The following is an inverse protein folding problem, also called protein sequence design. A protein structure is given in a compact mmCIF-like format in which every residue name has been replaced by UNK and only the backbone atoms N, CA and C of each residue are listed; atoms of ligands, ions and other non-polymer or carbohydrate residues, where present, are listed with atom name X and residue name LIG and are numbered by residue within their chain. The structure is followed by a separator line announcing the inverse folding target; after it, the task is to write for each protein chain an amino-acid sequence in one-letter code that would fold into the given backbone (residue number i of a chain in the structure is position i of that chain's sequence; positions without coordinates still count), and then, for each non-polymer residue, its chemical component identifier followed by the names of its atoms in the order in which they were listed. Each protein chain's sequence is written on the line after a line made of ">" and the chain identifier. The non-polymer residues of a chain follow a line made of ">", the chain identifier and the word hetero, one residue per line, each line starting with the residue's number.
data_IF_789637022276
#
_entry.id   IF_789637022276
#
_cell.length_a   1.000
_cell.length_b   1.000
_cell.length_c   1.000
_cell.angle_alpha   90.00
_cell.angle_beta   90.00
_cell.angle_gamma   90.00
#
_symmetry.space_group_name_H-M   'P 1'
#
loop_
_entity.id
_entity.type
_entity.pdbx_description
1 polymer ?
#
# COMPACT_ATOMS: atom_id res chain seq x y z
N UNK A 1 67.12 -47.63 5.09
CA UNK A 1 65.74 -47.47 4.08
C UNK A 1 64.79 -46.61 5.49
N UNK A 2 64.16 -45.31 5.44
CA UNK A 2 63.55 -45.16 6.36
C UNK A 2 61.84 -45.50 6.07
N UNK A 3 61.27 -45.80 7.23
CA UNK A 3 59.79 -45.51 7.63
C UNK A 3 59.01 -45.03 8.83
N UNK A 4 58.86 -43.95 9.32
CA UNK A 4 59.05 -43.60 10.65
C UNK A 4 57.41 -43.90 11.27
N UNK A 5 56.95 -43.70 12.39
CA UNK A 5 55.41 -43.97 13.22
C UNK A 5 54.83 -42.78 12.97
N UNK A 6 53.60 -42.49 12.55
CA UNK A 6 52.53 -41.50 12.83
C UNK A 6 52.29 -41.55 14.09
N UNK A 7 52.45 -40.55 14.90
CA UNK A 7 51.71 -40.24 16.51
C UNK A 7 50.97 -39.60 15.65
N UNK A 8 49.46 -39.65 16.46
CA UNK A 8 48.27 -38.95 15.89
C UNK A 8 48.26 -38.07 17.79
N UNK A 9 48.58 -36.55 17.29
CA UNK A 9 48.13 -35.85 18.32
C UNK A 9 46.23 -34.99 18.07
N UNK A 10 45.86 -34.49 19.49
CA UNK A 10 44.97 -34.51 19.66
C UNK A 10 44.34 -32.99 19.04
N UNK A 11 43.96 -32.74 17.33
CA UNK A 11 43.55 -31.55 16.39
C UNK A 11 42.07 -31.00 17.64
N UNK A 12 42.58 -29.75 18.46
CA UNK A 12 41.91 -28.72 19.22
C UNK A 12 41.29 -27.54 18.53
N UNK A 13 40.08 -28.12 18.07
CA UNK A 13 39.19 -27.32 17.12
C UNK A 13 38.58 -25.96 17.90
N UNK A 14 39.14 -24.57 17.65
CA UNK A 14 38.68 -23.34 18.80
C UNK A 14 37.74 -23.05 17.70
N UNK A 15 36.52 -23.29 17.75
CA UNK A 15 35.16 -22.59 17.14
C UNK A 15 35.35 -21.20 17.80
N UNK A 16 35.39 -20.30 17.21
CA UNK A 16 35.39 -18.80 17.55
C UNK A 16 33.95 -18.50 17.80
N UNK A 17 32.97 -18.04 18.11
CA UNK A 17 31.61 -18.15 18.20
C UNK A 17 31.87 -16.24 18.21
N UNK A 18 32.03 -15.77 17.03
CA UNK A 18 31.51 -13.91 16.85
C UNK A 18 30.23 -13.94 17.23
N UNK A 19 29.75 -13.42 18.19
CA UNK A 19 28.32 -12.72 18.78
C UNK A 19 28.91 -10.91 17.91
N UNK A 20 28.12 -11.44 17.01
CA UNK A 20 27.76 -10.18 16.40
C UNK A 20 26.11 -9.72 17.36
N UNK A 21 26.46 -8.64 17.62
CA UNK A 21 25.41 -8.06 18.38
C UNK A 21 25.19 -7.35 17.38
N UNK A 22 24.45 -7.89 16.43
CA UNK A 22 23.64 -7.06 15.46
C UNK A 22 22.74 -5.50 16.10
N UNK A 23 22.90 -4.89 15.77
CA UNK A 23 21.55 -3.74 16.54
C UNK A 23 20.11 -3.71 16.38
N UNK A 24 19.42 -3.96 16.92
CA UNK A 24 17.72 -4.05 16.88
C UNK A 24 17.52 -2.73 15.86
N UNK A 25 17.85 -2.94 14.59
CA UNK A 25 17.32 -1.91 13.30
C UNK A 25 16.08 -2.52 13.31
N UNK A 26 14.64 -1.46 13.51
CA UNK A 26 13.56 -2.79 13.27
C UNK A 26 13.42 -2.83 12.11
N UNK A 27 13.76 -4.02 11.25
CA UNK A 27 13.76 -4.45 10.34
C UNK A 27 12.48 -4.17 9.33
N UNK A 28 12.67 -3.75 8.04
CA UNK A 28 11.78 -3.34 7.30
C UNK A 28 10.71 -4.40 7.22
N UNK A 29 9.48 -4.11 6.96
CA UNK A 29 8.56 -5.52 6.29
C UNK A 29 9.11 -6.17 5.16
N UNK A 30 9.59 -7.34 5.42
CA UNK A 30 9.65 -7.69 4.02
C UNK A 30 8.84 -8.34 3.09
N UNK A 31 8.38 -7.63 2.26
CA UNK A 31 7.02 -7.63 1.42
C UNK A 31 7.40 -8.06 -0.27
N UNK A 32 7.11 -9.01 -0.92
CA UNK A 32 7.42 -9.26 -2.28
C UNK A 32 7.14 -8.34 -3.13
N UNK A 33 8.01 -7.67 -3.92
CA UNK A 33 8.26 -6.89 -4.85
C UNK A 33 7.35 -7.51 -6.50
N UNK A 34 7.31 -8.82 -6.31
CA UNK A 34 6.80 -9.45 -7.61
C UNK A 34 5.64 -10.00 -7.32
N UNK A 35 4.62 -9.58 -6.13
CA UNK A 35 3.59 -10.21 -5.88
C UNK A 35 2.74 -8.94 -5.09
N UNK A 36 3.14 -7.79 -5.78
CA UNK A 36 2.27 -6.06 -5.33
C UNK A 36 2.63 -5.73 -3.58
N UNK A 37 3.98 -6.43 -3.42
CA UNK A 37 4.42 -6.10 -1.61
C UNK A 37 3.41 -6.83 -0.54
N UNK A 38 3.37 -8.04 -0.90
CA UNK A 38 2.70 -8.95 0.15
C UNK A 38 3.17 -9.28 0.66
N UNK A 39 2.40 -9.46 2.03
CA UNK A 39 3.82 -10.12 3.40
C UNK A 39 3.12 -11.35 3.22
N UNK A 40 4.70 -11.79 3.54
CA UNK A 40 4.88 -13.44 3.70
C UNK A 40 3.81 -14.31 3.97
N UNK A 41 3.45 -15.52 3.35
CA UNK A 41 3.11 -16.15 3.95
C UNK A 41 2.54 -16.59 5.80
N UNK A 42 1.17 -16.59 6.00
CA UNK A 42 0.72 -16.52 6.96
C UNK A 42 1.43 -15.24 7.67
N UNK A 43 1.89 -14.12 7.40
CA UNK A 43 2.00 -12.85 7.99
C UNK A 43 0.91 -11.83 7.50
N UNK A 44 0.78 -10.88 8.47
CA UNK A 44 -0.56 -9.57 7.99
C UNK A 44 0.69 -8.73 8.28
N UNK A 45 0.01 -7.77 7.44
CA UNK A 45 1.05 -6.26 7.50
C UNK A 45 0.01 -5.22 8.26
N UNK A 46 0.32 -4.55 9.63
CA UNK A 46 -0.43 -3.48 9.81
C UNK A 46 -0.60 -2.33 9.57
N UNK A 47 -1.54 -1.57 9.02
CA UNK A 47 -1.29 -0.26 8.43
C UNK A 47 -1.97 0.24 9.90
N UNK A 48 -1.36 1.91 10.14
CA UNK A 48 -2.24 2.34 10.69
C UNK A 48 -2.55 3.85 9.89
N UNK A 49 -3.88 4.44 10.47
CA UNK A 49 -4.18 5.47 9.55
C UNK A 49 -5.78 6.47 10.56
N UNK A 50 -6.07 7.49 9.88
CA UNK A 50 -6.12 7.74 8.76
C UNK A 50 -5.59 9.16 8.57
N UNK A 51 -4.92 9.91 9.83
CA UNK A 51 -3.89 11.32 9.21
C UNK A 51 -3.08 11.28 11.09
N UNK A 52 -2.34 12.30 10.44
CA UNK A 52 -0.74 12.56 11.10
C UNK A 52 -1.01 12.55 12.84
N UNK A 53 -1.79 13.35 13.23
CA UNK A 53 -1.89 13.04 14.46
C UNK A 53 -2.34 12.30 15.34
N UNK A 54 -4.10 11.10 14.25
CA UNK A 54 -3.90 9.66 15.01
C UNK A 54 -2.58 8.98 15.42
N UNK A 55 -2.42 8.85 14.00
CA UNK A 55 -0.96 7.74 13.82
C UNK A 55 -0.22 7.94 14.74
N UNK A 56 0.19 9.49 14.99
CA UNK A 56 1.50 9.79 16.10
C UNK A 56 1.24 9.37 17.68
N UNK A 57 -0.43 9.35 17.60
CA UNK A 57 -1.34 9.04 19.13
C UNK A 57 -0.42 7.80 19.40
N UNK A 58 -1.30 6.83 18.19
CA UNK A 58 -1.09 5.86 18.02
C UNK A 58 0.67 4.91 18.52
N UNK A 59 1.36 5.64 18.03
CA UNK A 59 2.85 5.03 18.13
C UNK A 59 3.26 5.80 19.46
N UNK A 60 2.50 6.65 19.84
CA UNK A 60 2.91 7.32 21.01
C UNK A 60 2.57 6.57 22.53
N UNK A 61 1.34 6.08 22.01
CA UNK A 61 0.19 5.18 23.33
C UNK A 61 0.88 3.52 23.34
N UNK A 62 1.18 2.85 22.06
CA UNK A 62 1.61 1.42 21.75
C UNK A 62 3.15 1.37 21.75
N UNK A 63 4.14 2.56 22.31
CA UNK A 63 5.06 2.25 21.45
C UNK A 63 5.69 1.47 20.89
N UNK A 64 4.95 1.16 20.13
CA UNK A 64 5.58 0.08 18.26
C UNK A 64 5.31 1.62 17.34
N UNK A 65 6.38 1.27 16.43
CA UNK A 65 5.56 1.61 14.73
C UNK A 65 4.95 1.12 13.95
N UNK A 66 3.99 0.89 13.23
CA UNK A 66 3.32 0.07 12.66
C UNK A 66 3.96 -0.05 11.26
N UNK A 67 3.65 -1.62 10.53
CA UNK A 67 4.62 -1.53 9.12
C UNK A 67 4.01 -0.90 8.31
N UNK A 68 2.71 0.04 8.15
CA UNK A 68 2.79 0.81 7.39
C UNK A 68 1.65 2.21 7.71
N UNK A 69 1.74 3.25 7.21
CA UNK A 69 1.15 4.61 7.49
C UNK A 69 0.36 4.88 6.68
N UNK A 70 -1.27 5.11 7.18
CA UNK A 70 -2.22 5.54 5.57
C UNK A 70 -2.82 7.02 5.94
N UNK A 71 -2.55 7.54 5.25
CA UNK A 71 -2.90 8.69 4.62
C UNK A 71 -4.15 9.04 3.40
N UNK A 72 -4.27 10.02 3.11
CA UNK A 72 -5.01 11.00 1.86
C UNK A 72 -4.34 11.79 0.94
N UNK A 73 -4.41 11.79 -0.19
CA UNK A 73 -4.05 13.30 -1.15
C UNK A 73 -5.56 13.17 -2.15
N UNK A 74 -5.51 14.24 -2.84
CA UNK A 74 -6.20 14.42 -4.24
C UNK A 74 -5.78 14.68 -5.11
N UNK A 75 -6.07 13.95 -6.36
CA UNK A 75 -5.87 14.03 -7.68
C UNK A 75 -5.50 15.19 -8.31
N UNK A 76 -6.64 15.97 -7.71
CA UNK A 76 -6.93 17.71 -8.36
C UNK A 76 -5.78 18.58 -7.38
N UNK A 77 -4.93 18.67 -6.69
CA UNK A 77 -4.70 19.06 -5.76
C UNK A 77 -3.08 18.66 -5.57
N UNK A 78 -3.21 17.66 -5.16
CA UNK A 78 -2.00 17.10 -4.58
C UNK A 78 -1.60 17.64 -3.13
N UNK A 79 -2.89 17.59 -1.93
CA UNK A 79 -2.52 18.60 -1.02
C UNK A 79 -2.21 16.98 0.47
N UNK A 80 -1.82 17.75 1.19
CA UNK A 80 -1.37 16.46 2.60
C UNK A 80 0.28 15.63 1.94
N UNK A 81 1.13 15.78 0.59
CA UNK A 81 2.09 14.93 0.65
C UNK A 81 3.19 15.74 1.21
N UNK A 82 3.57 16.86 0.30
CA UNK A 82 4.89 17.66 1.02
C UNK A 82 4.54 19.04 1.63
N UNK A 83 2.99 19.20 1.98
CA UNK A 83 2.18 20.56 3.12
C UNK A 83 1.34 19.39 4.09
N UNK A 84 1.45 20.14 5.08
CA UNK A 84 0.29 19.70 5.85
C UNK A 84 -1.15 20.29 5.36
N UNK A 85 -1.69 19.68 5.06
CA UNK A 85 -3.18 19.97 4.59
C UNK A 85 -4.55 19.42 5.30
N UNK A 86 -5.54 20.16 5.81
CA UNK A 86 -7.18 19.71 6.08
C UNK A 86 -8.31 20.32 5.97
N UNK A 87 -9.07 19.40 5.77
CA UNK A 87 -10.58 19.63 5.13
C UNK A 87 -11.47 19.29 6.38
N UNK A 88 -11.19 19.30 7.36
CA UNK A 88 -12.22 18.56 8.49
C UNK A 88 -12.14 16.83 8.56
N UNK A 89 -11.08 16.14 8.48
CA UNK A 89 -11.61 15.16 8.13
C UNK A 89 -9.85 14.77 8.95
N UNK A 90 -8.93 15.22 9.25
CA UNK A 90 -7.96 15.03 10.08
C UNK A 90 -6.97 16.00 9.39
N UNK A 91 -5.85 15.82 9.63
CA UNK A 91 -4.72 16.44 9.05
C UNK A 91 -3.32 15.85 8.75
N UNK A 92 -3.58 15.54 7.53
CA UNK A 92 -2.60 14.77 6.41
C UNK A 92 -1.38 15.68 5.91
N UNK A 93 -0.11 15.01 6.16
CA UNK A 93 1.48 15.28 5.86
C UNK A 93 1.69 13.88 5.85
N UNK A 94 1.74 13.33 4.28
CA UNK A 94 2.41 11.94 4.33
C UNK A 94 4.05 12.25 4.09
N UNK A 95 4.81 12.84 3.72
CA UNK A 95 5.98 13.22 3.65
C UNK A 95 6.81 13.17 5.21
N UNK A 96 6.09 14.21 6.09
CA UNK A 96 6.57 14.19 7.53
C UNK A 96 6.42 12.81 7.78
N UNK A 97 5.47 12.11 7.84
CA UNK A 97 5.34 10.48 8.39
C UNK A 97 6.43 9.30 7.68
N UNK A 98 6.73 9.85 6.07
CA UNK A 98 7.46 8.93 5.41
C UNK A 98 9.02 9.54 6.19
N UNK A 99 9.52 10.52 5.91
CA UNK A 99 10.71 10.81 6.76
C UNK A 99 10.90 10.57 8.10
N UNK A 100 9.83 10.65 9.07
CA UNK A 100 9.62 10.67 10.80
C UNK A 100 9.44 8.66 10.90
N UNK A 101 8.98 7.99 9.96
CA UNK A 101 9.44 6.75 10.14
C UNK A 101 9.68 5.76 8.89
N UNK A 102 10.70 5.95 8.84
CA UNK A 102 11.77 5.49 7.74
C UNK A 102 11.44 3.97 6.81
N UNK A 103 11.38 3.21 7.87
CA UNK A 103 10.88 1.59 7.90
C UNK A 103 9.48 1.00 7.80
N UNK A 104 8.48 2.13 7.57
CA UNK A 104 7.10 1.43 6.91
C UNK A 104 6.80 2.50 5.96
N UNK A 105 6.06 1.44 5.29
CA UNK A 105 4.83 1.78 4.21
C UNK A 105 4.34 2.74 3.74
N UNK A 106 3.61 3.10 2.96
CA UNK A 106 2.74 4.12 2.85
C UNK A 106 1.33 3.37 1.79
N UNK A 107 -0.02 3.72 2.65
CA UNK A 107 -1.08 3.29 2.02
C UNK A 107 -1.17 4.47 1.63
N UNK A 108 -2.03 5.17 0.77
CA UNK A 108 -2.41 6.32 0.09
C UNK A 108 -3.48 6.39 -0.94
N UNK A 109 -4.33 7.04 -0.14
CA UNK A 109 -6.11 7.26 -0.55
C UNK A 109 -6.15 8.50 -1.14
N UNK A 110 -5.72 7.99 -3.17
CA UNK A 110 -5.89 9.47 -4.10
C UNK A 110 -7.44 9.40 -4.27
N UNK A 111 -8.24 10.72 -3.36
CA UNK A 111 -9.22 11.07 -3.60
C UNK A 111 -9.32 11.50 -5.71
N UNK A 112 -10.05 11.30 -6.01
CA UNK A 112 -10.94 11.45 -7.32
C UNK A 112 -12.33 12.08 -7.69
N UNK A 113 -13.16 12.13 -6.78
CA UNK A 113 -14.85 12.38 -6.95
C UNK A 113 -14.83 14.18 -7.53
N UNK A 114 -15.80 13.92 -8.48
CA UNK A 114 -15.86 14.66 -9.82
C UNK A 114 -14.83 15.09 -10.54
N UNK A 115 -13.50 14.48 -10.45
CA UNK A 115 -12.44 14.57 -11.39
C UNK A 115 -12.47 13.32 -12.19
N UNK A 116 -13.48 12.46 -12.57
CA UNK A 116 -13.63 11.30 -13.45
C UNK A 116 -12.87 11.48 -15.43
N UNK A 117 -13.64 12.65 -15.46
CA UNK A 117 -13.39 12.88 -16.83
C UNK A 117 -12.62 13.85 -17.20
N UNK A 118 -11.90 14.81 -16.60
CA UNK A 118 -10.66 15.25 -16.15
C UNK A 118 -9.14 14.39 -16.23
N UNK A 119 -9.38 12.92 -15.19
CA UNK A 119 -8.69 12.44 -15.72
C UNK A 119 -8.79 12.09 -16.77
N UNK A 120 -9.91 11.50 -17.44
CA UNK A 120 -9.71 10.42 -18.67
C UNK A 120 -9.41 11.49 -19.84
N UNK A 121 -9.27 12.69 -20.32
CA UNK A 121 -9.49 13.42 -20.76
C UNK A 121 -7.79 13.89 -20.64
N UNK A 122 -7.36 13.99 -19.62
CA UNK A 122 -5.69 14.21 -19.44
C UNK A 122 -5.44 16.07 -18.60
N UNK A 123 -6.69 16.43 -18.32
CA UNK A 123 -6.59 17.58 -17.97
C UNK A 123 -5.91 17.34 -16.29
N UNK A 124 -5.63 16.17 -15.74
CA UNK A 124 -4.85 16.17 -14.54
C UNK A 124 -3.49 15.28 -14.70
N UNK A 125 -2.84 15.02 -16.06
CA UNK A 125 -1.65 13.80 -16.28
C UNK A 125 -0.41 14.62 -15.32
N UNK A 126 -0.33 16.21 -15.41
CA UNK A 126 0.96 16.61 -14.87
C UNK A 126 0.73 16.29 -13.55
N UNK A 127 -0.61 15.92 -12.66
CA UNK A 127 -0.37 15.92 -10.78
C UNK A 127 -0.24 14.34 -10.62
N UNK A 128 -0.88 13.72 -11.74
CA UNK A 128 -0.73 12.33 -11.78
C UNK A 128 0.82 11.80 -12.01
N UNK A 129 1.55 12.43 -12.83
CA UNK A 129 3.01 12.70 -13.05
C UNK A 129 3.99 12.99 -11.77
N UNK A 130 3.64 14.12 -11.14
CA UNK A 130 3.92 14.53 -10.34
C UNK A 130 3.76 13.49 -8.85
N UNK A 131 2.34 12.99 -8.81
CA UNK A 131 2.63 12.10 -7.63
C UNK A 131 3.36 10.50 -8.44
N UNK A 132 3.56 10.31 -9.28
CA UNK A 132 4.30 9.05 -9.73
C UNK A 132 5.84 9.48 -9.26
N UNK A 133 6.14 10.42 -9.65
CA UNK A 133 7.68 10.86 -9.20
C UNK A 133 7.59 11.33 -7.42
N UNK A 134 6.33 11.48 -6.79
CA UNK A 134 6.77 11.64 -5.70
C UNK A 134 6.80 10.28 -4.77
N UNK A 135 6.26 9.85 -5.42
CA UNK A 135 5.74 7.94 -4.74
C UNK A 135 7.50 7.59 -5.11
N UNK A 136 7.60 7.00 -6.44
CA UNK A 136 8.66 6.77 -6.76
C UNK A 136 10.01 7.19 -5.84
N UNK A 137 9.99 8.34 -5.72
CA UNK A 137 10.96 8.59 -4.60
C UNK A 137 11.25 8.36 -3.07
N UNK A 138 10.20 7.50 -2.73
CA UNK A 138 9.68 7.14 -1.13
C UNK A 138 10.98 6.19 -0.91
N UNK A 139 10.98 5.43 -2.17
CA UNK A 139 12.14 4.06 -2.43
C UNK A 139 11.61 2.96 -1.36
N UNK A 140 10.42 2.91 -1.50
CA UNK A 140 9.69 1.89 -0.51
C UNK A 140 8.43 1.56 -1.07
N UNK A 141 7.68 0.29 -0.47
CA UNK A 141 6.38 -0.47 -1.21
C UNK A 141 5.23 0.79 -0.94
N UNK A 142 4.39 1.42 -1.56
CA UNK A 142 3.42 1.66 -1.50
C UNK A 142 2.53 0.98 -1.90
N UNK A 143 1.07 1.51 -1.21
CA UNK A 143 -0.06 1.15 -2.07
C UNK A 143 -1.04 2.05 -1.81
N UNK A 144 -1.40 2.21 -3.52
CA UNK A 144 -2.14 3.19 -3.94
C UNK A 144 -3.55 3.10 -4.40
N UNK A 145 -4.42 3.67 -3.78
CA UNK A 145 -5.83 3.29 -3.38
C UNK A 145 -6.57 4.28 -4.34
N UNK A 146 -6.54 4.11 -5.57
CA UNK A 146 -7.22 5.23 -6.59
C UNK A 146 -8.44 5.09 -6.63
N UNK A 147 -9.16 6.58 -6.56
CA UNK A 147 -10.38 6.68 -6.70
C UNK A 147 -11.10 5.75 -5.68
N UNK A 148 -10.71 5.68 -4.31
CA UNK A 148 -11.00 4.34 -2.87
C UNK A 148 -12.49 4.60 -3.27
N UNK A 149 -13.28 3.53 -2.53
CA UNK A 149 -14.50 3.12 -2.35
C UNK A 149 -15.37 3.75 -3.64
N UNK A 150 -15.27 3.35 -4.65
CA UNK A 150 -15.74 3.20 -5.89
C UNK A 150 -16.96 2.75 -6.24
N UNK A 151 -17.71 2.11 -5.57
CA UNK A 151 -18.69 1.74 -5.49
C UNK A 151 -20.00 2.20 -4.09
N UNK A 152 -19.29 3.79 -3.38
CA UNK A 152 -20.33 4.81 -2.57
C UNK A 152 -20.95 5.40 -3.70
N UNK A 153 -22.19 5.52 -3.47
CA UNK A 153 -22.99 6.41 -3.80
C UNK A 153 -22.61 7.61 -3.94
N UNK A 154 -22.29 8.19 -2.97
CA UNK A 154 -22.15 9.77 -2.95
C UNK A 154 -20.88 10.14 -3.57
N UNK A 155 -19.70 9.35 -3.96
CA UNK A 155 -18.80 9.18 -4.90
C UNK A 155 -19.14 9.93 -6.32
N UNK A 156 -20.19 8.92 -7.04
CA UNK A 156 -21.08 8.73 -8.27
C UNK A 156 -19.96 8.40 -9.20
N UNK A 157 -19.36 7.79 -9.26
CA UNK A 157 -18.41 7.42 -10.34
C UNK A 157 -19.35 6.21 -11.54
N UNK A 158 -19.44 7.18 -12.76
CA UNK A 158 -19.63 6.36 -13.79
C UNK A 158 -18.93 4.86 -13.75
N UNK A 159 -19.20 3.76 -14.10
CA UNK A 159 -18.64 2.34 -13.73
C UNK A 159 -17.69 2.29 -14.81
N UNK A 160 -17.73 2.77 -16.48
CA UNK A 160 -16.65 3.05 -17.68
C UNK A 160 -16.57 4.20 -17.66
N UNK A 161 -16.43 5.31 -17.05
CA UNK A 161 -15.31 6.21 -16.81
C UNK A 161 -14.70 5.94 -15.59
N UNK A 162 -14.91 5.71 -14.59
CA UNK A 162 -13.69 4.95 -13.71
C UNK A 162 -12.96 3.85 -14.01
N UNK A 163 -13.48 3.42 -14.51
CA UNK A 163 -12.40 2.26 -15.09
C UNK A 163 -11.07 2.68 -16.20
N UNK A 164 -11.93 3.56 -17.14
CA UNK A 164 -10.49 4.05 -17.85
C UNK A 164 -9.80 5.39 -17.07
N UNK A 165 -10.68 5.86 -16.33
CA UNK A 165 -9.35 6.49 -15.24
C UNK A 165 -8.62 6.15 -14.45
N UNK A 166 -8.80 4.83 -13.62
CA UNK A 166 -7.84 4.09 -12.96
C UNK A 166 -6.94 3.45 -14.16
N UNK A 167 -7.46 2.92 -15.25
CA UNK A 167 -6.44 1.94 -16.23
C UNK A 167 -5.37 3.72 -16.74
N UNK A 168 -5.62 4.94 -16.94
CA UNK A 168 -4.61 5.63 -17.33
C UNK A 168 -3.72 6.68 -16.11
N UNK A 169 -4.51 6.20 -14.91
CA UNK A 169 -3.20 6.59 -14.02
C UNK A 169 -2.41 5.70 -13.88
N UNK A 170 -2.80 3.76 -13.71
CA UNK A 170 -1.53 3.16 -13.62
C UNK A 170 -0.65 3.10 -15.48
N UNK A 171 -1.09 3.16 -15.91
CA UNK A 171 -0.27 3.51 -17.68
C UNK A 171 0.55 4.55 -17.80
N UNK A 172 0.65 5.60 -16.90
CA UNK A 172 0.83 6.94 -16.56
C UNK A 172 2.22 6.27 -15.68
N UNK A 173 2.07 6.00 -14.09
CA UNK A 173 2.79 5.39 -13.42
C UNK A 173 3.54 4.26 -14.57
N UNK A 174 3.59 3.25 -14.58
CA UNK A 174 4.57 2.21 -15.61
C UNK A 174 4.96 3.19 -16.66
N UNK A 175 4.75 3.61 -17.43
CA UNK A 175 5.45 4.59 -18.65
C UNK A 175 6.49 5.61 -17.69
N UNK A 176 6.73 6.09 -16.15
CA UNK A 176 7.07 6.82 -15.63
C UNK A 176 8.27 5.57 -15.20
N UNK A 177 8.27 4.50 -15.18
CA UNK A 177 9.12 3.43 -14.56
C UNK A 177 9.10 3.27 -12.68
N UNK A 178 8.15 3.58 -12.56
CA UNK A 178 7.64 3.21 -11.08
C UNK A 178 7.19 2.01 -10.64
N UNK A 179 8.02 1.24 -10.39
CA UNK A 179 7.92 0.54 -10.05
C UNK A 179 8.04 -0.34 -8.20
N UNK A 180 7.76 1.11 -7.41
CA UNK A 180 7.39 0.77 -6.05
C UNK A 180 6.34 0.84 -5.39
N UNK A 181 4.87 1.34 -6.10
CA UNK A 181 3.74 1.19 -6.27
C UNK A 181 3.14 0.37 -6.34
N UNK A 182 1.78 -0.46 -5.67
CA UNK A 182 1.11 -1.15 -5.76
C UNK A 182 -0.41 -0.61 -6.37
N UNK A 183 -1.53 -1.20 -7.07
CA UNK A 183 -2.26 -0.39 -7.04
C UNK A 183 -3.28 -1.22 -6.76
N UNK A 184 -4.45 -0.48 -5.67
CA UNK A 184 -5.39 -1.44 -4.79
C UNK A 184 -6.35 -0.47 -5.54
N UNK A 185 -7.59 -1.58 -5.88
CA UNK A 185 -8.89 -1.22 -5.84
C UNK A 185 -10.05 -1.57 -5.09
N UNK A 186 -10.28 -0.37 -4.46
CA UNK A 186 -11.14 -0.59 -3.36
C UNK A 186 -12.96 -0.19 -3.15
N UNK A 187 -13.22 -0.86 -2.56
CA UNK A 187 -14.68 -0.89 -2.46
C UNK A 187 -15.26 -0.65 -1.09
N UNK A 188 -16.31 0.35 -0.93
CA UNK A 188 -17.31 0.45 0.48
C UNK A 188 -17.66 -0.98 1.28
N UNK A 189 -17.83 -1.77 0.33
CA UNK A 189 -18.02 -3.18 0.80
C UNK A 189 -19.55 -2.81 1.09
N UNK A 190 -20.79 -1.69 0.55
CA UNK A 190 -21.84 -1.94 1.52
C UNK A 190 -23.18 -2.79 0.65
N UNK A 191 -23.82 -3.05 1.03
CA UNK A 191 -25.23 -3.56 0.22
C UNK A 191 -25.65 -2.59 -0.45
N UNK A 192 -25.54 -2.85 -1.91
CA UNK A 192 -25.83 -2.04 -3.18
C UNK A 192 -26.87 -3.03 -4.03
N UNK A 193 -27.29 -2.84 -4.98
CA UNK A 193 -27.76 -3.57 -6.08
C UNK A 193 -27.39 -3.53 -7.30
N UNK A 194 -25.63 -3.01 -7.40
CA UNK A 194 -24.66 -3.30 -8.14
C UNK A 194 -23.92 -4.35 -7.85
N UNK A 195 -23.53 -5.07 -9.34
CA UNK A 195 -22.41 -5.96 -8.67
C UNK A 195 -21.31 -4.90 -9.27
N UNK A 196 -20.18 -5.12 -7.96
CA UNK A 196 -18.93 -4.26 -7.81
C UNK A 196 -17.54 -4.31 -8.69
N UNK A 197 -17.68 -5.82 -9.99
CA UNK A 197 -17.36 -6.29 -10.62
C UNK A 197 -17.37 -4.47 -12.17
N UNK A 198 -18.66 -4.31 -12.71
CA UNK A 198 -19.02 -3.23 -13.31
C UNK A 198 -17.84 -2.31 -13.14
N UNK A 199 -17.14 -1.59 -12.03
CA UNK A 199 -16.31 -0.64 -12.05
C UNK A 199 -14.53 -1.56 -12.10
N UNK A 200 -15.02 -2.51 -11.96
CA UNK A 200 -13.64 -3.55 -12.41
C UNK A 200 -13.11 -3.20 -13.85
N UNK A 201 -11.33 -2.73 -13.65
CA UNK A 201 -10.53 -1.91 -14.69
C UNK A 201 -9.74 -3.06 -15.04
N UNK A 202 -9.89 -4.38 -14.93
CA UNK A 202 -8.82 -5.58 -15.57
C UNK A 202 -7.43 -5.63 -14.90
N UNK A 203 -7.71 -7.15 -14.65
CA UNK A 203 -6.21 -7.98 -13.94
C UNK A 203 -5.15 -7.21 -14.26
N UNK A 204 -4.77 -6.85 -15.28
CA UNK A 204 -3.32 -6.20 -15.90
C UNK A 204 -3.44 -4.39 -14.74
N UNK A 205 -4.51 -3.71 -14.39
CA UNK A 205 -4.33 -2.85 -13.62
C UNK A 205 -4.32 -2.64 -11.82
N UNK A 206 -4.69 -3.97 -11.74
CA UNK A 206 -5.13 -4.31 -9.89
C UNK A 206 -3.95 -5.26 -9.89
N UNK A 207 -3.55 -5.02 -8.55
CA UNK A 207 -2.48 -5.83 -7.43
C UNK A 207 -3.28 -6.38 -6.15
N UNK A 208 -3.93 -5.24 -5.94
CA UNK A 208 -4.99 -5.69 -4.40
C UNK A 208 -6.27 -5.60 -4.81
N UNK A 209 -7.08 -5.72 -4.05
CA UNK A 209 -8.86 -5.82 -3.78
C UNK A 209 -8.33 -4.97 -1.99
N UNK A 210 -9.29 -4.27 -2.17
CA UNK A 210 -9.32 -3.29 -0.86
C UNK A 210 -11.04 -3.08 -0.50
N UNK A 211 -11.49 -3.73 0.62
CA UNK A 211 -12.41 -2.87 1.55
C UNK A 211 -12.65 -1.82 2.44
N UNK A 212 -13.61 -1.27 2.45
CA UNK A 212 -14.04 -0.64 4.01
C UNK A 212 -15.04 -1.88 4.84
N UNK A 213 -13.87 -2.00 6.24
CA UNK A 213 -15.06 -2.40 7.11
C UNK A 213 -15.23 -1.49 8.11
N UNK A 214 -16.35 -1.35 8.33
CA UNK A 214 -16.81 -0.36 9.67
C UNK A 214 -18.06 -1.05 10.25
N UNK A 215 -18.92 -2.50 10.12
CA UNK A 215 -19.95 -3.02 11.12
C UNK A 215 -19.76 -3.97 10.42
N UNK A 216 -20.03 -5.11 11.68
CA UNK A 216 -20.50 -6.59 11.21
C UNK A 216 -21.35 -6.70 10.10
N UNK A 217 -22.87 -5.97 9.73
CA UNK A 217 -23.10 -6.19 8.91
C UNK A 217 -22.60 -5.82 7.28
N UNK A 218 -21.44 -5.86 7.28
CA UNK A 218 -20.97 -5.65 6.02
C UNK A 218 -19.97 -7.42 5.67
N UNK A 219 -20.47 -8.05 6.97
CA UNK A 219 -19.34 -9.84 7.01
C UNK A 219 -19.73 -9.96 5.13
N UNK A 220 -21.21 -10.56 4.73
CA UNK A 220 -21.40 -11.15 3.70
C UNK A 220 -20.88 -10.48 2.57
N UNK A 221 -21.25 -8.96 2.24
CA UNK A 221 -20.34 -8.25 1.20
C UNK A 221 -19.16 -8.32 0.67
N UNK A 222 -18.18 -8.20 2.32
CA UNK A 222 -16.57 -7.92 2.32
C UNK A 222 -16.31 -9.45 1.95
N UNK A 223 -17.01 -10.78 2.70
CA UNK A 223 -16.55 -12.39 2.00
C UNK A 223 -16.78 -12.10 0.83
N UNK A 224 -18.05 -11.76 0.14
CA UNK A 224 -18.26 -12.12 -0.97
C UNK A 224 -17.36 -11.15 -2.00
N UNK A 225 -17.00 -9.89 -1.86
CA UNK A 225 -15.82 -8.99 -2.72
C UNK A 225 -14.45 -10.23 -2.19
N UNK A 226 -14.38 -10.89 -1.26
CA UNK A 226 -12.61 -11.42 -1.22
C UNK A 226 -12.69 -12.76 -1.59
N UNK A 227 -13.82 -13.33 -1.87
CA UNK A 227 -14.00 -13.92 -2.74
C UNK A 227 -13.41 -14.02 -4.06
N UNK A 228 -13.67 -12.82 -4.91
CA UNK A 228 -13.54 -12.32 -6.54
C UNK A 228 -12.39 -11.65 -6.23
N UNK A 229 -11.64 -11.62 -5.20
CA UNK A 229 -10.23 -11.38 -5.07
C UNK A 229 -9.21 -12.75 -5.47
N UNK A 230 -9.74 -13.75 -4.63
CA UNK A 230 -9.19 -14.94 -4.38
C UNK A 230 -9.31 -15.37 -5.82
N UNK A 231 -10.26 -15.38 -6.27
CA UNK A 231 -10.85 -16.35 -7.75
C UNK A 231 -9.83 -15.58 -8.97
N UNK A 232 -9.46 -14.37 -8.72
CA UNK A 232 -8.58 -13.57 -9.64
C UNK A 232 -7.07 -13.71 -9.45
N UNK A 233 -7.00 -14.16 -8.27
CA UNK A 233 -5.39 -14.31 -7.65
C UNK A 233 -4.72 -12.60 -7.36
N UNK A 234 -5.67 -12.12 -6.81
CA UNK A 234 -5.49 -10.85 -6.25
C UNK A 234 -5.24 -10.66 -4.61
N UNK A 235 -4.01 -9.91 -4.04
CA UNK A 235 -4.32 -9.90 -2.72
C UNK A 235 -5.64 -9.07 -2.07
N UNK A 236 -5.36 -9.22 -0.86
CA UNK A 236 -6.60 -8.74 -0.53
C UNK A 236 -6.00 -7.86 0.90
N UNK A 237 -7.23 -6.28 1.10
CA UNK A 237 -7.00 -5.69 1.99
C UNK A 237 -8.06 -5.20 2.92
N UNK A 238 -8.40 -5.09 4.16
CA UNK A 238 -9.02 -4.01 4.41
C UNK A 238 -8.59 -2.39 4.77
N UNK A 239 -8.86 -1.67 4.14
CA UNK A 239 -8.24 -0.43 3.88
C UNK A 239 -8.77 0.77 4.40
#
# INVERSE_FOLDING_TARGET
>A
MLSPLLKSGPVSLHLLFFLLLAPCASAQPVLDPDNGFAPPWQKTLLIVGQDKPTIEAYVNATKTVPGGMMEYTSIQTLSGLSLPFSNGAGLHHAGFLMEKYPNSTLQLGLYMVDALLQVNDGTYDENIDKLADWLAALDRPVFLRIGYEFDEPTNNYDTTQYKFAFQRIVKRFRAKGVTNVAFVWHSAAKMTDKDPMMWYPGDEYVDWFGISYFSPSQYETAMSFYWQAYLKGKNFMIA
#
